data_IF_461733468071
#
_entry.id   IF_461733468071
#
_cell.length_a   1.000
_cell.length_b   1.000
_cell.length_c   1.000
_cell.angle_alpha   90.00
_cell.angle_beta   90.00
_cell.angle_gamma   90.00
#
_symmetry.space_group_name_H-M   'P 1'
#
loop_
_entity.id
_entity.type
_entity.pdbx_description
1 polymer ?
#
# COMPACT_ATOMS: atom_id res chain seq x y z
N UNK A 1 -23.50 -23.99 -3.65
CA UNK A 1 -22.12 -24.27 -3.79
C UNK A 1 -21.23 -23.87 -2.71
N UNK A 2 -20.29 -24.63 -2.12
CA UNK A 2 -19.69 -24.59 -1.35
C UNK A 2 -18.02 -23.56 -1.71
N UNK A 3 -17.73 -22.65 -1.12
CA UNK A 3 -16.48 -22.17 -1.24
C UNK A 3 -15.92 -23.29 -0.62
N UNK A 4 -14.18 -23.60 -1.18
CA UNK A 4 -13.38 -24.26 -0.59
C UNK A 4 -12.82 -22.84 0.63
N UNK A 5 -12.51 -23.26 1.55
CA UNK A 5 -11.78 -22.60 2.80
C UNK A 5 -10.39 -22.42 2.11
N UNK A 6 -10.15 -21.75 1.76
CA UNK A 6 -8.48 -21.23 1.75
C UNK A 6 -7.98 -21.03 2.81
N UNK A 7 -6.80 -21.92 3.55
CA UNK A 7 -6.01 -20.97 4.48
C UNK A 7 -5.68 -19.69 4.48
N UNK A 8 -6.18 -19.25 5.37
CA UNK A 8 -5.86 -16.94 5.59
C UNK A 8 -4.61 -17.43 4.95
N UNK A 9 -4.23 -16.00 3.65
CA UNK A 9 -2.92 -15.80 3.74
C UNK A 9 -2.46 -15.13 4.73
N UNK A 10 -0.85 -15.28 4.59
CA UNK A 10 -0.40 -14.54 5.77
C UNK A 10 -0.18 -12.84 5.71
N UNK A 11 -0.28 -12.37 4.49
CA UNK A 11 -0.98 -11.18 4.01
C UNK A 11 -1.93 -10.86 2.80
N UNK A 12 -1.94 -9.58 3.08
CA UNK A 12 -3.47 -8.85 2.44
C UNK A 12 -3.03 -7.33 1.70
N UNK A 13 -3.25 -7.41 0.89
CA UNK A 13 -3.30 -6.20 0.12
C UNK A 13 -4.47 -4.95 0.84
N UNK A 14 -3.68 -4.32 1.36
CA UNK A 14 -4.56 -3.09 2.13
C UNK A 14 -4.87 -1.63 1.45
N UNK A 15 -3.68 -1.45 0.46
CA UNK A 15 -3.63 -0.53 -0.28
C UNK A 15 -3.11 -0.78 -1.59
N UNK A 16 -3.73 0.76 -2.46
CA UNK A 16 -3.24 0.86 -3.95
C UNK A 16 -2.53 2.45 -3.72
N UNK A 17 -1.08 2.49 -3.44
CA UNK A 17 -0.34 3.60 -3.40
C UNK A 17 -0.24 4.73 -4.74
N UNK A 18 -0.35 6.10 -5.09
CA UNK A 18 -0.04 6.06 -6.24
C UNK A 18 0.83 7.34 -5.46
N UNK A 19 1.55 7.51 -5.93
CA UNK A 19 2.95 8.42 -6.06
C UNK A 19 2.31 9.83 -6.37
N UNK A 20 2.68 11.40 -5.95
CA UNK A 20 2.41 12.20 -6.26
C UNK A 20 3.18 13.16 -5.79
N UNK A 21 3.14 14.47 -6.26
CA UNK A 21 3.51 15.63 -5.77
C UNK A 21 2.65 16.51 -4.98
N UNK A 22 1.25 16.48 -5.08
CA UNK A 22 -0.02 16.68 -4.51
C UNK A 22 -0.98 16.09 -4.04
N UNK A 23 -1.17 15.55 -2.77
CA UNK A 23 -1.90 14.03 -2.62
C UNK A 23 -3.34 14.52 -2.15
N UNK A 24 -3.27 16.25 -1.58
CA UNK A 24 -4.59 16.65 -2.15
C UNK A 24 -5.89 16.63 -2.95
N UNK A 25 -4.75 17.23 -3.92
CA UNK A 25 -5.54 17.80 -5.06
C UNK A 25 -6.35 16.35 -5.80
N UNK A 26 -4.83 15.56 -6.07
CA UNK A 26 -5.18 14.19 -6.53
C UNK A 26 -6.00 13.06 -5.74
N UNK A 27 -5.78 12.96 -4.60
CA UNK A 27 -6.66 12.73 -3.56
C UNK A 27 -8.43 13.25 -3.97
N UNK A 28 -8.69 14.44 -4.17
CA UNK A 28 -10.32 15.15 -4.37
C UNK A 28 -10.55 14.88 -5.45
N UNK A 29 -9.42 14.92 -6.65
CA UNK A 29 -10.04 14.18 -7.91
C UNK A 29 -10.89 12.49 -8.17
N UNK A 30 -9.84 12.01 -7.58
CA UNK A 30 -10.34 10.05 -7.41
C UNK A 30 -11.42 10.35 -6.39
N UNK A 31 -11.36 10.89 -5.19
CA UNK A 31 -12.52 11.24 -4.31
C UNK A 31 -13.94 11.48 -4.91
N UNK A 32 -14.04 12.40 -5.56
CA UNK A 32 -15.22 12.67 -6.48
C UNK A 32 -15.98 11.53 -7.40
N UNK A 33 -14.65 11.44 -8.39
CA UNK A 33 -15.13 10.60 -9.51
C UNK A 33 -15.43 9.27 -8.85
N UNK A 34 -15.14 8.82 -8.36
CA UNK A 34 -15.19 7.53 -7.43
C UNK A 34 -16.45 7.17 -5.97
N UNK A 35 -16.70 8.40 -5.89
CA UNK A 35 -17.52 8.49 -4.42
C UNK A 35 -17.23 8.18 -3.21
N UNK A 36 -15.80 8.39 -3.52
CA UNK A 36 -15.17 8.11 -1.85
C UNK A 36 -15.15 9.20 -0.67
N UNK A 37 -14.54 8.74 0.38
CA UNK A 37 -14.94 9.57 1.25
C UNK A 37 -12.80 9.56 2.03
N UNK A 38 -12.33 10.71 2.08
CA UNK A 38 -11.52 10.73 3.02
C UNK A 38 -11.19 10.28 4.59
N UNK A 39 -10.80 9.38 4.37
CA UNK A 39 -10.86 8.29 5.64
C UNK A 39 -9.46 8.95 6.49
N UNK A 40 -8.65 8.86 6.16
CA UNK A 40 -7.36 9.87 7.13
C UNK A 40 -6.49 10.77 5.72
N UNK A 41 -5.43 11.71 6.51
CA UNK A 41 -4.52 12.26 6.20
C UNK A 41 -3.44 12.65 7.44
N UNK A 42 -2.65 12.80 6.36
CA UNK A 42 -1.31 13.20 7.34
C UNK A 42 -0.21 14.22 6.91
N UNK A 43 -0.52 15.25 7.36
CA UNK A 43 0.06 16.44 7.20
C UNK A 43 0.61 17.17 5.44
N UNK A 44 -0.36 17.20 4.93
CA UNK A 44 0.23 16.69 3.64
C UNK A 44 1.41 15.71 2.97
N UNK A 45 1.62 14.78 3.37
CA UNK A 45 2.33 13.97 3.16
C UNK A 45 1.75 12.50 2.54
N UNK A 46 0.64 12.13 3.19
CA UNK A 46 -0.40 10.65 2.94
C UNK A 46 -1.63 11.43 3.20
N UNK A 47 -2.57 11.10 2.04
CA UNK A 47 -3.97 10.95 1.92
C UNK A 47 -4.49 9.22 1.97
N UNK A 48 -5.53 8.73 2.29
CA UNK A 48 -5.98 7.77 2.65
C UNK A 48 -7.44 8.02 2.55
N UNK A 49 -7.71 7.49 1.06
CA UNK A 49 -9.29 7.17 1.06
C UNK A 49 -10.10 5.88 0.92
N UNK A 50 -11.76 6.03 1.72
CA UNK A 50 -12.21 4.44 1.48
C UNK A 50 -12.17 3.71 0.91
N UNK A 51 -12.56 2.56 1.10
CA UNK A 51 -12.01 1.35 0.18
C UNK A 51 -13.05 1.39 -1.10
N UNK A 52 -11.96 1.02 -2.13
CA UNK A 52 -12.87 1.17 -3.35
C UNK A 52 -13.99 0.43 -3.25
N UNK A 53 -14.17 -0.58 -2.94
CA UNK A 53 -15.28 -1.67 -2.61
C UNK A 53 -15.64 -2.45 -1.72
N UNK A 54 -16.47 -2.49 -0.97
CA UNK A 54 -16.41 -3.30 0.38
C UNK A 54 -15.64 -4.31 0.57
N UNK A 55 -14.71 -4.17 1.57
CA UNK A 55 -13.98 -5.17 1.92
C UNK A 55 -12.59 -4.94 0.85
N UNK A 56 -12.85 -4.01 -0.14
CA UNK A 56 -11.44 -4.36 -1.05
C UNK A 56 -10.43 -3.07 -0.76
N UNK A 57 -9.17 -3.40 -1.03
CA UNK A 57 -8.22 -2.03 -0.70
C UNK A 57 -8.41 -0.84 -0.90
N UNK A 58 -8.00 -0.10 0.14
CA UNK A 58 -7.82 1.70 0.04
C UNK A 58 -7.36 2.04 -0.90
N UNK A 59 -7.65 3.40 -1.69
CA UNK A 59 -6.95 4.26 -2.58
C UNK A 59 -6.02 5.22 -1.44
N UNK A 60 -4.68 5.45 -1.68
CA UNK A 60 -4.15 6.23 -0.57
C UNK A 60 -3.01 6.96 -1.62
N UNK A 61 -2.20 8.14 -1.19
CA UNK A 61 -1.89 9.06 -1.94
C UNK A 61 -0.47 9.44 -1.24
N UNK A 62 0.65 9.13 -1.67
CA UNK A 62 1.64 9.55 -0.79
C UNK A 62 2.97 10.57 -1.40
N UNK A 63 2.75 11.81 -1.08
CA UNK A 63 3.73 12.81 -1.39
C UNK A 63 5.36 12.65 -1.76
N UNK A 64 5.11 12.67 -3.01
CA UNK A 64 7.23 12.13 -3.05
C UNK A 64 7.51 13.98 -4.38
N UNK A 65 8.52 14.14 -3.82
CA UNK A 65 9.22 15.53 -4.25
C UNK A 65 9.28 15.25 -5.99
N UNK A 66 10.01 14.05 -6.42
CA UNK A 66 10.01 12.96 -7.82
C UNK A 66 9.55 11.92 -8.27
N UNK A 67 8.59 11.77 -8.44
CA UNK A 67 7.34 10.97 -9.01
C UNK A 67 7.86 10.12 -10.13
N UNK A 68 8.28 8.71 -10.18
CA UNK A 68 8.71 8.12 -11.46
C UNK A 68 8.06 8.37 -12.36
N UNK A 69 8.36 8.15 -13.87
CA UNK A 69 8.24 9.15 -14.96
C UNK A 69 7.41 7.32 -15.43
N UNK A 70 6.83 7.13 -16.01
CA UNK A 70 6.17 6.10 -16.14
C UNK A 70 4.95 5.01 -15.35
N UNK A 71 5.49 3.79 -15.54
CA UNK A 71 4.66 2.75 -14.86
C UNK A 71 4.73 2.33 -13.75
N UNK A 72 5.53 3.16 -12.78
CA UNK A 72 6.24 2.98 -11.35
C UNK A 72 5.66 4.24 -10.36
N UNK A 73 4.25 4.72 -10.46
CA UNK A 73 3.96 5.35 -9.91
C UNK A 73 2.70 4.92 -8.34
N UNK A 74 2.69 3.38 -8.99
CA UNK A 74 1.47 3.05 -8.05
C UNK A 74 2.77 1.90 -7.28
N UNK A 75 2.52 1.49 -6.24
CA UNK A 75 3.22 0.24 -5.48
C UNK A 75 1.89 -0.07 -4.83
N UNK A 76 1.76 -1.22 -4.13
CA UNK A 76 0.75 -1.96 -3.37
C UNK A 76 1.64 -1.95 -1.64
N UNK A 77 0.84 -1.74 -0.70
CA UNK A 77 1.01 -1.95 0.84
C UNK A 77 0.16 -3.12 0.75
N UNK A 78 1.08 -4.17 1.65
CA UNK A 78 0.32 -5.62 2.28
C UNK A 78 0.74 -5.14 4.03
N UNK A 79 -0.63 -5.68 4.48
CA UNK A 79 -0.69 -5.89 6.27
C UNK A 79 -0.54 -7.04 6.15
N UNK A 80 0.04 -7.13 7.61
CA UNK A 80 0.10 -8.81 7.88
C UNK A 80 0.10 -8.85 9.49
N UNK A 81 -0.09 -9.84 10.02
CA UNK A 81 -0.53 -9.82 11.75
C UNK A 81 0.77 -10.37 12.11
N UNK A 82 1.97 -10.86 10.77
CA UNK A 82 3.44 -11.10 11.09
C UNK A 82 4.01 -10.75 10.15
N UNK A 83 4.18 -9.50 10.55
CA UNK A 83 5.11 -8.87 9.25
C UNK A 83 6.53 -9.48 9.16
N UNK A 84 7.20 -9.57 9.65
CA UNK A 84 8.30 -10.40 9.37
C UNK A 84 8.55 -11.76 9.31
N UNK A 85 7.30 -12.58 9.23
CA UNK A 85 6.84 -14.21 9.05
C UNK A 85 7.16 -13.49 7.13
N UNK A 86 5.72 -12.80 7.04
CA UNK A 86 5.47 -12.46 5.27
C UNK A 86 6.95 -12.15 4.57
N UNK A 87 7.55 -11.00 5.78
CA UNK A 87 8.82 -10.59 4.62
C UNK A 87 10.02 -11.69 4.34
N UNK A 88 10.17 -13.00 5.76
CA UNK A 88 10.92 -13.40 5.23
C UNK A 88 10.03 -14.72 4.00
N UNK A 89 9.15 -14.82 3.75
CA UNK A 89 8.57 -15.67 2.71
C UNK A 89 8.77 -15.09 1.69
N UNK A 90 8.37 -13.50 1.29
CA UNK A 90 8.42 -12.56 0.19
C UNK A 90 9.94 -13.34 -0.28
N UNK A 91 10.89 -12.92 0.75
CA UNK A 91 12.39 -12.75 0.56
C UNK A 91 12.61 -14.39 -0.07
N UNK A 92 11.96 -15.51 0.48
CA UNK A 92 12.06 -16.78 0.09
C UNK A 92 11.74 -16.72 -1.61
N UNK A 93 11.15 -16.23 -1.80
CA UNK A 93 10.24 -16.25 -2.96
C UNK A 93 11.22 -15.35 -4.01
N UNK A 94 11.95 -14.52 -3.81
CA UNK A 94 12.79 -13.98 -4.86
C UNK A 94 12.65 -12.39 -4.59
N UNK A 95 11.95 -11.92 -3.29
CA UNK A 95 11.69 -10.58 -3.15
C UNK A 95 13.46 -9.48 -2.39
N UNK A 96 13.52 -8.45 -2.48
CA UNK A 96 14.37 -7.93 -2.00
C UNK A 96 14.52 -7.11 -1.34
N UNK A 97 14.71 -6.85 0.28
CA UNK A 97 14.63 -5.94 1.40
C UNK A 97 15.45 -4.29 0.95
N UNK A 98 14.57 -3.53 0.70
CA UNK A 98 15.16 -2.12 0.49
C UNK A 98 15.23 -1.42 1.66
N UNK A 99 14.41 -1.28 2.01
CA UNK A 99 14.23 0.19 3.33
C UNK A 99 13.41 -0.39 4.59
N UNK A 100 13.57 0.44 5.34
CA UNK A 100 12.87 0.36 6.46
C UNK A 100 12.35 1.89 7.26
N UNK A 101 11.20 1.64 7.38
CA UNK A 101 10.75 3.22 7.56
C UNK A 101 9.52 3.10 8.93
N UNK A 102 9.11 4.55 9.69
CA UNK A 102 8.75 4.68 10.58
C UNK A 102 8.02 6.04 10.70
N UNK A 103 6.66 6.12 11.45
CA UNK A 103 6.05 6.72 11.93
C UNK A 103 5.54 6.65 13.37
N UNK A 104 5.81 7.41 14.54
CA UNK A 104 5.27 6.82 15.41
C UNK A 104 5.75 5.34 15.74
N UNK A 105 4.33 4.76 16.32
CA UNK A 105 4.95 3.34 16.85
C UNK A 105 4.51 2.37 14.98
N UNK A 106 3.88 3.12 13.88
CA UNK A 106 3.78 2.28 12.77
C UNK A 106 4.58 2.54 12.47
N UNK A 107 5.51 1.38 12.07
CA UNK A 107 6.42 0.66 10.71
C UNK A 107 6.03 0.26 9.71
N UNK A 108 6.84 0.06 8.38
CA UNK A 108 6.65 -0.96 7.46
C UNK A 108 8.46 -1.47 6.73
N UNK A 109 8.17 -1.68 5.86
CA UNK A 109 9.21 -2.36 4.98
C UNK A 109 9.25 -2.05 3.53
N UNK A 110 10.09 -1.72 3.17
CA UNK A 110 10.11 -1.81 1.58
C UNK A 110 10.57 -2.65 1.15
N UNK A 111 10.11 -3.23 -0.28
CA UNK A 111 10.49 -4.51 -0.79
C UNK A 111 10.23 -4.16 -2.05
N UNK A 112 11.67 -4.75 -2.82
CA UNK A 112 11.24 -5.29 -4.47
C UNK A 112 10.77 -6.35 -4.95
N UNK A 113 9.72 -6.43 -5.74
CA UNK A 113 9.52 -8.11 -6.29
C UNK A 113 10.74 -8.33 -7.15
N UNK A 114 10.48 -9.74 -7.70
CA UNK A 114 11.65 -10.19 -8.92
C UNK A 114 12.14 -9.17 -9.92
N UNK A 115 10.66 -8.24 -10.43
CA UNK A 115 10.73 -7.67 -11.41
C UNK A 115 11.27 -6.38 -11.05
N UNK A 116 11.55 -6.07 -9.76
CA UNK A 116 11.85 -4.69 -9.35
C UNK A 116 10.95 -3.80 -9.17
N UNK A 117 9.73 -4.28 -8.62
CA UNK A 117 8.70 -2.80 -8.37
C UNK A 117 8.24 -2.92 -6.80
N UNK A 118 8.06 -2.17 -6.29
CA UNK A 118 8.39 -1.64 -4.80
C UNK A 118 6.92 -1.97 -4.32
N UNK A 119 6.97 -2.67 -3.37
CA UNK A 119 5.40 -3.12 -2.20
C UNK A 119 6.03 -2.57 -0.97
N UNK A 120 5.31 -2.51 0.28
CA UNK A 120 5.64 -2.42 1.60
C UNK A 120 4.99 -3.31 2.25
N UNK A 121 5.18 -4.09 3.48
CA UNK A 121 4.41 -4.53 4.30
C UNK A 121 4.54 -4.32 5.57
N UNK A 122 3.44 -3.76 6.26
CA UNK A 122 3.10 -3.56 7.76
C UNK A 122 2.34 -4.08 8.57
N UNK A 123 2.71 -4.05 9.96
CA UNK A 123 1.14 -4.80 10.83
C UNK A 123 0.01 -4.11 10.33
N UNK A 124 -0.55 -4.97 10.68
CA UNK A 124 -2.19 -4.78 10.14
C UNK A 124 -3.09 -6.38 10.31
#
# INVERSE_FOLDING_TARGET
MTEEKRPAALGAVASIVVNTTDPQSLSEFWAELLELSVESAYEGEFVWLSAVSPGGPKLAFQRVDHPSEGPRRLHLDLHSEDPEGLLSRAVGLGAQESARHSIGDFGWVVLQDPDGNEFCIAQG
#
